data_IF_779611074389
#
_entry.id   IF_779611074389
#
_cell.length_a   1.000
_cell.length_b   1.000
_cell.length_c   1.000
_cell.angle_alpha   90.00
_cell.angle_beta   90.00
_cell.angle_gamma   90.00
#
_symmetry.space_group_name_H-M   'P 1'
#
loop_
_entity.id
_entity.type
_entity.pdbx_description
1 polymer ?
#
# COMPACT_ATOMS: atom_id res chain seq x y z
N UNK A 1 -6.65 -3.63 16.49
CA UNK A 1 -7.15 -2.39 15.44
C UNK A 1 -6.43 -2.89 13.81
N UNK A 2 -7.04 -1.86 12.92
CA UNK A 2 -7.02 -1.68 11.38
C UNK A 2 -6.12 -1.16 11.20
N UNK A 3 -4.54 -1.17 10.38
CA UNK A 3 -4.57 -0.54 9.49
C UNK A 3 -4.32 -0.51 7.58
N UNK A 4 -3.70 0.40 7.14
CA UNK A 4 -4.41 0.25 5.86
C UNK A 4 -3.38 0.25 5.03
N UNK A 5 -3.10 0.10 3.75
CA UNK A 5 -2.15 -0.04 2.85
C UNK A 5 -2.72 0.14 1.30
N UNK A 6 -2.34 1.54 0.48
CA UNK A 6 -3.38 1.57 -0.75
C UNK A 6 -2.22 1.18 -1.53
N UNK A 7 -2.02 -0.33 -2.55
CA UNK A 7 -1.67 -0.53 -3.77
C UNK A 7 -2.32 0.24 -4.80
N UNK A 8 -1.55 0.86 -5.86
CA UNK A 8 -1.84 1.65 -6.99
C UNK A 8 -1.05 1.33 -7.91
N UNK A 9 -1.48 0.85 -9.64
CA UNK A 9 -0.40 1.27 -10.36
C UNK A 9 -0.10 2.91 -11.06
N UNK A 10 -0.52 3.78 -10.42
CA UNK A 10 -0.61 4.83 -10.38
C UNK A 10 -0.31 6.03 -9.32
N UNK A 11 0.92 6.32 -9.38
CA UNK A 11 1.55 7.43 -7.89
C UNK A 11 0.77 8.35 -7.82
N UNK A 12 0.25 8.98 -8.70
CA UNK A 12 -0.82 9.95 -8.69
C UNK A 12 -2.63 9.61 -7.99
N UNK A 13 -2.79 8.52 -8.54
CA UNK A 13 -4.58 8.06 -8.27
C UNK A 13 -3.64 7.67 -6.12
N UNK A 14 -2.86 6.96 -6.11
CA UNK A 14 -2.40 6.29 -4.88
C UNK A 14 -2.62 7.11 -4.01
N UNK A 15 -1.68 8.65 -4.27
CA UNK A 15 -1.49 9.70 -3.20
C UNK A 15 -2.79 10.33 -3.16
N UNK A 16 -3.65 10.65 -4.36
CA UNK A 16 -5.05 11.33 -4.15
C UNK A 16 -5.98 10.46 -3.31
N UNK A 17 -6.24 9.64 -3.27
CA UNK A 17 -6.40 8.52 -2.47
C UNK A 17 -5.94 8.45 -0.85
N UNK A 18 -4.96 8.39 -0.85
CA UNK A 18 -4.48 8.60 0.31
C UNK A 18 -4.64 9.74 0.93
N UNK A 19 -4.53 11.15 0.58
CA UNK A 19 -5.05 12.62 0.81
C UNK A 19 -6.31 12.65 1.26
N UNK A 20 -7.55 11.89 0.78
CA UNK A 20 -8.73 11.89 1.14
C UNK A 20 -9.17 11.39 2.56
N UNK A 21 -8.54 10.32 2.24
CA UNK A 21 -8.43 8.89 3.16
C UNK A 21 -7.78 9.74 4.91
N UNK A 22 -7.17 10.00 4.69
CA UNK A 22 -6.43 10.95 5.75
C UNK A 22 -7.38 11.95 6.31
N UNK A 23 -8.44 12.25 5.55
CA UNK A 23 -9.09 13.48 5.67
C UNK A 23 -10.05 12.60 7.10
N UNK A 24 -10.40 11.05 7.12
CA UNK A 24 -11.37 10.28 7.44
C UNK A 24 -10.70 9.82 8.65
N UNK A 25 -9.55 9.82 9.25
CA UNK A 25 -8.60 9.54 9.79
C UNK A 25 -8.59 10.38 11.17
N UNK A 26 -9.75 9.97 12.14
CA UNK A 26 -10.08 10.97 13.00
C UNK A 26 -9.30 10.45 14.34
N UNK A 27 -8.26 10.75 14.64
CA UNK A 27 -6.95 10.34 15.79
C UNK A 27 -6.52 9.46 15.51
N UNK A 28 -5.06 9.07 16.29
CA UNK A 28 -4.02 8.15 15.57
C UNK A 28 -4.50 6.60 16.02
N UNK A 29 -5.81 6.25 15.55
CA UNK A 29 -6.58 5.16 15.59
C UNK A 29 -6.09 4.32 14.78
N UNK A 30 -5.64 4.80 13.47
CA UNK A 30 -5.15 4.12 12.23
C UNK A 30 -4.47 4.83 11.28
N UNK A 31 -3.05 3.97 11.21
CA UNK A 31 -1.98 4.62 10.22
C UNK A 31 -2.62 3.74 8.86
N UNK A 32 -1.93 5.02 7.82
CA UNK A 32 -2.20 4.41 6.39
C UNK A 32 -0.89 4.68 5.57
N UNK A 33 -0.56 4.05 5.03
CA UNK A 33 0.39 3.90 4.16
C UNK A 33 -0.20 3.55 2.60
N UNK A 34 0.81 3.98 1.79
CA UNK A 34 1.07 4.02 0.08
C UNK A 34 1.83 3.05 -0.81
N UNK A 35 1.79 2.31 -1.51
CA UNK A 35 2.61 1.67 -1.92
C UNK A 35 2.35 1.88 -3.77
N UNK A 36 2.78 2.71 -4.66
CA UNK A 36 2.03 2.84 -5.81
C UNK A 36 3.27 3.41 -6.61
N UNK A 37 2.86 3.47 -7.83
CA UNK A 37 3.71 3.27 -8.99
C UNK A 37 5.01 2.71 -9.39
N UNK A 38 6.09 2.68 -10.37
CA UNK A 38 7.21 1.95 -9.80
C UNK A 38 8.24 3.23 -11.11
N UNK A 39 9.31 2.99 -9.98
CA UNK A 39 10.86 3.97 -10.51
C UNK A 39 11.03 3.63 -11.83
N UNK A 40 10.32 3.64 -12.70
CA UNK A 40 10.31 3.77 -14.21
C UNK A 40 9.79 5.69 -14.98
N UNK A 41 11.14 6.87 -14.67
CA UNK A 41 10.48 8.03 -15.39
C UNK A 41 9.56 7.63 -16.41
N UNK A 42 10.32 6.34 -17.54
CA UNK A 42 8.98 6.59 -18.73
C UNK A 42 8.05 5.86 -18.62
N UNK A 43 8.29 4.79 -18.27
CA UNK A 43 6.68 4.05 -17.64
C UNK A 43 6.01 4.04 -15.93
N UNK A 44 6.05 4.87 -15.59
CA UNK A 44 6.07 5.04 -14.05
C UNK A 44 4.74 4.44 -13.91
N UNK A 45 3.79 3.34 -14.49
CA UNK A 45 2.37 3.03 -14.32
C UNK A 45 2.76 1.46 -14.26
N UNK A 46 2.74 1.53 -12.75
CA UNK A 46 2.90 -0.22 -12.39
C UNK A 46 2.61 -0.53 -10.55
N UNK A 47 3.02 -1.87 -10.48
CA UNK A 47 3.07 -2.17 -8.85
C UNK A 47 4.60 -2.60 -8.89
N UNK A 48 4.93 -2.31 -7.66
CA UNK A 48 6.52 -2.98 -7.15
C UNK A 48 6.04 -3.35 -5.44
N UNK A 49 6.35 -5.06 -6.08
CA UNK A 49 6.10 -5.67 -4.52
C UNK A 49 7.31 -5.49 -3.06
N UNK A 50 8.15 -5.03 -3.51
CA UNK A 50 9.03 -4.54 -2.80
C UNK A 50 8.61 -3.17 -2.18
N UNK A 51 7.86 -2.21 -2.78
CA UNK A 51 6.79 -1.19 -2.29
C UNK A 51 5.74 -1.68 -1.33
N UNK A 52 5.37 -2.69 -1.55
CA UNK A 52 3.98 -3.34 -1.02
C UNK A 52 4.49 -3.76 0.26
N UNK A 53 5.36 -4.48 0.49
CA UNK A 53 6.39 -4.68 1.61
C UNK A 53 6.82 -3.88 2.37
N UNK A 54 7.42 -2.91 1.74
CA UNK A 54 7.83 -1.77 3.20
C UNK A 54 6.59 -1.13 3.08
N UNK A 55 5.55 -0.92 2.36
CA UNK A 55 4.46 0.17 3.09
C UNK A 55 3.38 -0.74 4.03
N UNK A 56 3.65 -2.41 3.89
CA UNK A 56 2.82 -3.03 5.14
C UNK A 56 3.80 -2.86 6.50
N UNK A 57 5.05 -3.26 6.31
CA UNK A 57 5.91 -3.74 7.29
C UNK A 57 5.89 -1.72 8.13
N UNK A 58 5.62 -0.66 7.85
CA UNK A 58 5.49 0.65 7.94
C UNK A 58 4.55 0.79 9.44
N UNK A 59 3.46 -0.21 8.81
CA UNK A 59 2.06 0.15 9.35
C UNK A 59 1.55 -1.34 10.35
N UNK A 60 2.77 -2.20 10.63
CA UNK A 60 2.39 -3.29 11.08
C UNK A 60 2.81 -3.32 12.20
N UNK A 61 2.21 -2.10 13.14
CA UNK A 61 2.28 -2.28 14.83
C UNK A 61 1.07 -2.04 15.14
N UNK A 62 0.21 -3.07 14.60
CA UNK A 62 -1.57 -3.26 14.41
C UNK A 62 -1.54 -5.02 14.46
N UNK A 63 -2.93 -4.99 15.00
CA UNK A 63 -3.26 -6.97 15.03
C UNK A 63 -3.30 -7.12 13.38
N UNK A 64 -3.99 -6.33 12.87
CA UNK A 64 -4.22 -6.31 11.14
C UNK A 64 -3.78 -5.55 10.65
N UNK A 65 -3.31 -6.04 9.07
CA UNK A 65 -3.03 -4.83 8.13
C UNK A 65 -4.23 -5.24 6.68
N UNK A 66 -4.88 -4.35 6.71
CA UNK A 66 -5.45 -4.29 5.04
C UNK A 66 -5.14 -3.56 4.16
N UNK A 67 -4.86 -4.66 3.03
CA UNK A 67 -4.22 -4.40 2.09
C UNK A 67 -5.18 -3.67 0.79
N UNK A 68 -5.69 -2.73 0.42
CA UNK A 68 -6.64 -2.21 -0.70
C UNK A 68 -5.98 -2.19 -2.05
N UNK A 69 -6.03 -2.46 -3.05
CA UNK A 69 -5.50 -2.65 -4.42
C UNK A 69 -6.23 -2.01 -5.43
N UNK A 70 -6.06 -1.45 -6.38
CA UNK A 70 -6.82 -0.93 -7.52
C UNK A 70 -7.30 -2.16 -8.66
N UNK A 71 -6.50 -2.55 -9.81
CA UNK A 71 -6.89 -3.55 -10.30
C UNK A 71 -5.28 -4.25 -10.81
N UNK A 72 -6.44 -5.36 -11.69
CA UNK A 72 -5.60 -6.30 -12.23
C UNK A 72 -4.11 -6.73 -11.47
N UNK A 73 -2.65 -6.54 -12.20
CA UNK A 73 -1.65 -7.02 -11.46
C UNK A 73 -1.10 -6.64 -9.90
N UNK A 74 -1.76 -5.81 -9.63
CA UNK A 74 -1.45 -5.40 -8.34
C UNK A 74 -1.91 -5.77 -7.63
N UNK A 75 -2.69 -7.16 -7.15
CA UNK A 75 -3.06 -8.71 -6.77
C UNK A 75 -1.66 -9.36 -6.67
N UNK A 76 -0.86 -9.78 -7.87
CA UNK A 76 -0.07 -10.52 -7.66
C UNK A 76 1.27 -10.11 -6.76
N UNK A 77 1.39 -8.62 -6.81
CA UNK A 77 2.22 -7.44 -6.11
C UNK A 77 2.37 -7.53 -5.13
N UNK A 78 0.78 -7.50 -4.35
CA UNK A 78 0.25 -7.68 -3.02
C UNK A 78 0.73 -9.46 -2.61
N UNK A 79 0.54 -10.57 -3.13
CA UNK A 79 0.65 -11.66 -3.33
C UNK A 79 2.52 -12.27 -3.07
N UNK A 80 3.06 -11.50 -3.45
CA UNK A 80 4.48 -11.42 -3.58
C UNK A 80 5.10 -11.02 -2.69
N UNK A 81 4.33 -9.55 -2.17
CA UNK A 81 4.65 -8.95 -1.09
C UNK A 81 4.70 -9.79 0.12
N UNK A 82 3.47 -10.32 0.72
CA UNK A 82 2.69 -11.02 1.68
C UNK A 82 4.35 -12.66 1.39
N UNK A 83 4.79 -13.04 0.45
CA UNK A 83 5.64 -13.84 0.50
C UNK A 83 7.11 -13.83 0.77
N UNK A 84 7.24 -12.51 1.15
CA UNK A 84 8.83 -11.48 1.16
C UNK A 84 8.33 -10.83 2.54
N UNK A 85 7.12 -11.40 3.51
CA UNK A 85 7.12 -11.03 4.63
C UNK A 85 8.14 -11.59 5.74
N UNK A 86 8.95 -11.18 6.80
CA UNK A 86 9.17 -12.59 7.72
C UNK A 86 7.76 -13.27 8.24
N UNK A 87 7.91 -14.47 8.26
CA UNK A 87 7.11 -15.03 8.99
C UNK A 87 6.96 -15.09 10.77
N UNK A 88 5.36 -14.35 11.21
CA UNK A 88 5.49 -14.06 12.38
C UNK A 88 5.52 -15.24 13.08
#
# INVERSE_FOLDING_TARGET
MVNLVIVSHSARLGEGVGELARQMLINDGCKLAIAAGIDDPDSPIGTDPLKVMEAIESVADTDHVLVMMDIGSALLSAETALDLLDPA
#
